data_IF_394667166960
#
_entry.id   IF_394667166960
#
_cell.length_a   1.000
_cell.length_b   1.000
_cell.length_c   1.000
_cell.angle_alpha   90.00
_cell.angle_beta   90.00
_cell.angle_gamma   90.00
#
_symmetry.space_group_name_H-M   'P 1'
#
loop_
_entity.id
_entity.type
_entity.pdbx_description
1 polymer ?
#
# COMPACT_ATOMS: atom_id res chain seq x y z
N UNK A 1 34.99 17.23 6.98
CA UNK A 1 33.48 17.35 7.86
C UNK A 1 32.89 15.70 7.14
N UNK A 2 33.02 14.53 7.84
CA UNK A 2 32.43 13.58 7.19
C UNK A 2 30.97 13.92 7.12
N UNK A 3 30.07 12.86 6.01
CA UNK A 3 29.10 13.53 5.13
C UNK A 3 28.21 12.37 6.26
N UNK A 4 27.76 13.16 7.59
CA UNK A 4 26.17 12.92 7.92
C UNK A 4 25.12 12.37 7.06
N UNK A 5 24.88 12.90 6.02
CA UNK A 5 23.92 12.24 5.09
C UNK A 5 24.36 11.47 4.38
N UNK A 6 25.30 10.95 3.65
CA UNK A 6 25.65 8.94 2.98
C UNK A 6 25.41 8.14 4.59
N UNK A 7 25.61 8.28 5.53
CA UNK A 7 25.41 7.75 6.62
C UNK A 7 24.30 7.33 6.85
N UNK A 8 23.29 8.42 6.94
CA UNK A 8 21.68 8.12 7.14
C UNK A 8 20.90 7.64 5.75
N UNK A 9 21.61 7.81 4.52
CA UNK A 9 21.15 6.91 3.72
C UNK A 9 21.83 5.22 3.88
N UNK A 10 23.00 5.09 3.94
CA UNK A 10 23.25 3.65 4.12
C UNK A 10 22.00 2.87 5.13
N UNK A 11 22.05 3.77 6.31
CA UNK A 11 21.21 3.22 7.57
C UNK A 11 19.86 2.94 6.67
N UNK A 12 19.03 3.79 6.30
CA UNK A 12 18.03 3.38 5.52
C UNK A 12 17.74 2.51 4.45
N UNK A 13 18.40 1.95 3.24
CA UNK A 13 19.37 0.92 2.73
C UNK A 13 19.01 -0.24 3.40
N UNK A 14 19.82 -0.23 4.26
CA UNK A 14 19.53 -1.76 5.07
C UNK A 14 18.67 -1.79 5.94
N UNK A 15 17.40 -0.72 6.31
CA UNK A 15 16.53 -1.19 7.01
C UNK A 15 15.80 -1.97 6.40
N UNK A 16 15.64 -1.07 4.66
CA UNK A 16 14.65 -1.80 3.72
C UNK A 16 14.83 -3.20 3.14
N UNK A 17 16.80 -3.29 3.17
CA UNK A 17 16.74 -4.56 2.69
C UNK A 17 16.14 -5.95 3.92
N UNK A 18 16.59 -5.53 5.07
CA UNK A 18 15.86 -6.28 6.27
C UNK A 18 14.39 -6.56 6.40
N UNK A 19 13.74 -5.77 5.98
CA UNK A 19 12.37 -5.73 5.98
C UNK A 19 11.40 -6.94 4.68
N UNK A 20 12.41 -6.77 3.66
CA UNK A 20 12.56 -7.61 2.42
C UNK A 20 12.99 -9.24 2.39
N UNK A 21 14.07 -9.43 3.41
CA UNK A 21 14.72 -10.52 3.57
C UNK A 21 13.91 -11.46 4.09
N UNK A 22 13.48 -12.74 3.42
CA UNK A 22 12.56 -13.68 4.13
C UNK A 22 10.72 -13.54 3.96
N UNK A 23 10.49 -12.61 3.46
CA UNK A 23 8.92 -11.79 3.10
C UNK A 23 8.55 -13.12 2.07
N UNK A 24 7.72 -13.89 1.86
CA UNK A 24 6.72 -14.72 1.08
C UNK A 24 5.67 -13.61 0.78
N UNK A 25 5.38 -13.28 -0.57
CA UNK A 25 4.10 -12.25 -0.96
C UNK A 25 2.85 -13.19 -1.01
N UNK A 26 3.63 -14.48 -1.14
CA UNK A 26 2.28 -15.49 -1.56
C UNK A 26 1.36 -15.92 -0.67
N UNK A 27 1.49 -15.86 1.10
CA UNK A 27 1.39 -16.09 1.98
C UNK A 27 0.69 -14.93 2.70
N UNK A 28 -0.69 -15.42 3.02
CA UNK A 28 -1.66 -14.59 4.04
C UNK A 28 -0.68 -14.29 5.25
N UNK A 29 -0.28 -12.96 5.54
CA UNK A 29 -0.21 -12.63 7.16
C UNK A 29 -0.80 -13.47 8.04
N UNK A 30 -0.90 -14.14 8.94
CA UNK A 30 -1.40 -14.92 10.17
C UNK A 30 -1.97 -16.52 9.25
N UNK A 31 -1.39 -16.79 8.63
CA UNK A 31 -1.93 -18.04 7.75
C UNK A 31 -1.69 -19.48 9.02
N UNK A 32 -2.69 -19.69 9.28
CA UNK A 32 -3.01 -20.89 10.34
C UNK A 32 -3.51 -20.64 11.52
N UNK A 33 -3.47 -19.04 11.87
CA UNK A 33 -4.03 -18.85 13.58
C UNK A 33 -5.03 -17.71 13.44
N UNK A 34 -5.31 -17.09 12.86
CA UNK A 34 -6.65 -16.22 12.87
C UNK A 34 -7.05 -15.62 11.01
N UNK A 35 -8.06 -14.46 11.05
CA UNK A 35 -8.56 -14.08 9.81
C UNK A 35 -7.96 -12.47 9.68
N UNK A 36 -7.25 -12.30 9.00
CA UNK A 36 -6.81 -10.98 8.83
C UNK A 36 -7.89 -9.65 8.60
N UNK A 37 -7.72 -9.28 9.25
CA UNK A 37 -8.87 -8.07 8.97
C UNK A 37 -8.59 -6.94 8.19
N UNK A 38 -9.10 -6.78 7.05
CA UNK A 38 -8.81 -5.67 6.11
C UNK A 38 -9.58 -4.42 6.15
N UNK A 39 -9.46 -3.32 6.61
CA UNK A 39 -9.83 -1.87 7.11
C UNK A 39 -9.18 -1.57 5.67
N UNK A 40 -10.74 -1.28 4.81
CA UNK A 40 -10.51 -0.47 3.81
C UNK A 40 -10.72 0.86 3.58
N UNK A 41 -10.28 2.08 3.36
CA UNK A 41 -11.35 3.33 3.02
C UNK A 41 -10.90 3.51 1.46
N UNK A 42 -12.04 4.37 1.29
CA UNK A 42 -12.25 4.49 -0.31
C UNK A 42 -12.49 6.55 -0.53
N UNK A 43 -11.56 7.14 -0.97
CA UNK A 43 -12.01 8.84 -1.37
C UNK A 43 -12.09 8.92 -2.65
N UNK A 44 -12.96 9.12 -2.74
CA UNK A 44 -13.37 9.76 -3.75
C UNK A 44 -13.10 11.35 -4.37
N UNK A 45 -12.03 11.65 -5.21
CA UNK A 45 -11.58 12.27 -5.65
C UNK A 45 -12.27 13.32 -6.84
N UNK A 46 -13.44 12.84 -8.17
CA UNK A 46 -13.46 13.22 -9.11
C UNK A 46 -14.43 12.24 -9.48
N UNK A 47 -15.99 13.16 -9.85
CA UNK A 47 -17.00 12.05 -10.65
C UNK A 47 -16.76 12.07 -12.45
N UNK A 48 -16.23 11.66 -13.09
CA UNK A 48 -16.63 11.57 -14.71
C UNK A 48 -17.63 11.75 -14.78
N UNK A 49 -17.83 11.77 -16.45
CA UNK A 49 -19.34 12.02 -17.00
C UNK A 49 -19.97 10.92 -17.08
N UNK A 50 -21.44 10.71 -16.92
CA UNK A 50 -21.92 9.76 -17.26
C UNK A 50 -22.36 9.34 -18.80
N UNK A 51 -22.21 8.66 -19.23
CA UNK A 51 -22.65 7.75 -20.80
C UNK A 51 -24.25 7.48 -20.71
N UNK A 52 -25.15 8.16 -21.01
CA UNK A 52 -26.51 7.29 -21.15
C UNK A 52 -26.52 6.28 -21.99
N UNK A 53 -25.77 6.46 -22.94
CA UNK A 53 -26.21 5.49 -24.09
C UNK A 53 -24.78 3.95 -23.66
N UNK A 54 -23.94 4.08 -23.16
CA UNK A 54 -23.49 2.52 -22.07
C UNK A 54 -23.64 2.57 -20.65
N UNK A 55 -24.15 3.48 -19.72
CA UNK A 55 -25.05 3.21 -18.66
C UNK A 55 -23.74 3.60 -17.83
N UNK A 56 -22.39 3.87 -18.25
CA UNK A 56 -21.48 3.68 -16.75
C UNK A 56 -20.97 5.09 -16.74
N UNK A 57 -20.29 5.02 -15.37
CA UNK A 57 -19.54 6.37 -14.64
C UNK A 57 -18.27 6.06 -14.75
N UNK A 58 -17.13 7.08 -14.88
CA UNK A 58 -16.15 6.87 -14.12
C UNK A 58 -15.95 7.85 -13.07
N UNK A 59 -15.21 7.18 -12.48
CA UNK A 59 -15.15 7.47 -11.00
C UNK A 59 -13.85 7.40 -10.62
N UNK A 60 -12.60 8.38 -10.48
CA UNK A 60 -11.61 8.96 -9.94
C UNK A 60 -11.49 8.47 -8.19
N UNK A 61 -11.01 7.66 -7.73
CA UNK A 61 -10.99 6.65 -6.42
C UNK A 61 -9.34 6.65 -6.02
N UNK A 62 -9.03 7.05 -4.57
CA UNK A 62 -7.92 7.52 -3.91
C UNK A 62 -8.38 5.87 -2.98
N UNK A 63 -7.37 4.71 -3.28
CA UNK A 63 -7.71 3.96 -2.60
C UNK A 63 -6.39 3.78 -1.34
N UNK A 64 -6.16 4.15 -0.38
CA UNK A 64 -5.09 4.19 0.13
C UNK A 64 -4.72 2.62 0.48
N UNK A 65 -3.55 2.18 1.05
CA UNK A 65 -3.30 0.45 1.59
C UNK A 65 -3.93 0.18 2.67
N UNK A 66 -4.52 -1.18 3.02
CA UNK A 66 -5.43 -1.88 4.11
C UNK A 66 -4.06 -1.76 5.36
N UNK A 67 -4.75 -0.99 5.94
CA UNK A 67 -4.26 -1.33 7.52
C UNK A 67 -4.68 -2.48 8.36
N UNK A 68 -3.51 -3.79 8.38
CA UNK A 68 -3.75 -4.37 9.25
C UNK A 68 -3.57 -4.11 11.21
N UNK A 69 -5.45 -4.80 11.65
CA UNK A 69 -5.08 -4.21 12.95
C UNK A 69 -4.51 -5.15 13.71
#
# INVERSE_FOLDING_TARGET
>A
MPDDSRDNITIFTRILDRLLDGYDNRLRPGLGESVTEVRTNIYVTSFGPVSDTDMVSDILLYCPAPRSS
#
